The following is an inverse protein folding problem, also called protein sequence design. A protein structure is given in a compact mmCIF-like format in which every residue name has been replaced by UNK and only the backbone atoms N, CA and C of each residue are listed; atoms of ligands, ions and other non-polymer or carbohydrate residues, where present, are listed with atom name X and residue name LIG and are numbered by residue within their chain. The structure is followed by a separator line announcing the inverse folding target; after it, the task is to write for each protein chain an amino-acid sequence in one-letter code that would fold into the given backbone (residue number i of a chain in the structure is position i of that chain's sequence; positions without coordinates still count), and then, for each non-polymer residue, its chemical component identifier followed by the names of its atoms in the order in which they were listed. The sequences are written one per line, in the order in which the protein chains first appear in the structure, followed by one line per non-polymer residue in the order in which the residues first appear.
data_IF_030899785106
#
_entry.id   IF_030899785106
#
_cell.length_a   1.000
_cell.length_b   1.000
_cell.length_c   1.000
_cell.angle_alpha   90.00
_cell.angle_beta   90.00
_cell.angle_gamma   90.00
#
_symmetry.space_group_name_H-M   'P 1'
#
loop_
_entity.id
_entity.type
_entity.pdbx_description
1 polymer ?
#
# COMPACT_ATOMS: atom_id res chain seq x y z
N UNK A 1 6.01 14.40 26.65
CA UNK A 1 5.40 13.50 25.70
C UNK A 1 3.92 14.13 25.58
N UNK A 2 3.00 13.98 26.54
CA UNK A 2 1.64 14.50 26.38
C UNK A 2 1.87 15.99 25.93
N UNK A 3 2.22 17.22 25.96
CA UNK A 3 2.46 18.27 25.40
C UNK A 3 2.64 18.19 24.10
N UNK A 4 3.95 17.24 23.14
CA UNK A 4 3.98 17.38 21.99
C UNK A 4 3.35 16.33 21.71
N UNK A 5 2.13 15.61 22.02
CA UNK A 5 0.94 14.90 21.46
C UNK A 5 0.14 15.41 21.44
N UNK A 6 -0.52 16.44 22.19
CA UNK A 6 -1.83 17.43 22.31
C UNK A 6 -2.25 17.58 21.02
N UNK A 7 -1.65 18.38 20.62
CA UNK A 7 -1.96 19.06 19.27
C UNK A 7 -2.38 18.30 18.25
N UNK A 8 -1.67 17.31 18.17
CA UNK A 8 -2.67 16.04 17.03
C UNK A 8 -2.90 14.95 17.98
N UNK A 9 -3.70 15.13 18.96
CA UNK A 9 -4.40 13.68 19.61
C UNK A 9 -5.51 13.59 18.92
N UNK A 10 -6.53 14.42 18.40
CA UNK A 10 -7.49 14.21 18.17
C UNK A 10 -7.63 14.81 16.54
N UNK A 11 -6.88 15.07 16.32
CA UNK A 11 -6.78 15.73 14.50
C UNK A 11 -5.83 14.59 13.82
N UNK A 12 -4.97 13.89 14.50
CA UNK A 12 -4.14 13.15 14.04
C UNK A 12 -3.64 12.16 14.60
N UNK A 13 -4.98 11.18 15.34
CA UNK A 13 -5.14 9.97 15.80
C UNK A 13 -4.35 9.54 15.59
N UNK A 14 -4.84 8.27 14.57
CA UNK A 14 -3.41 7.45 14.06
C UNK A 14 -2.02 7.46 14.28
N UNK A 15 -1.41 8.95 13.63
CA UNK A 15 -0.32 9.46 14.09
C UNK A 15 0.59 9.20 15.33
N UNK A 16 -0.68 10.04 16.32
CA UNK A 16 -0.33 10.12 17.91
C UNK A 16 -0.20 9.24 18.25
N UNK A 17 -1.13 7.75 17.97
CA UNK A 17 -1.36 6.40 18.39
C UNK A 17 0.23 5.44 18.58
N UNK A 18 0.82 5.84 17.05
CA UNK A 18 2.19 5.27 16.39
C UNK A 18 3.10 5.68 16.89
N UNK A 19 3.03 7.38 17.20
CA UNK A 19 4.04 7.67 18.23
C UNK A 19 4.60 7.47 19.55
N UNK A 20 3.03 6.99 19.91
CA UNK A 20 3.00 6.60 21.43
C UNK A 20 3.42 5.62 21.64
N UNK A 21 3.09 4.17 20.57
CA UNK A 21 3.79 3.25 20.57
C UNK A 21 5.07 2.73 20.38
N UNK A 22 6.03 3.12 19.62
CA UNK A 22 6.69 3.56 19.36
C UNK A 22 7.95 4.12 20.40
N UNK A 23 7.31 5.26 21.16
CA UNK A 23 8.07 5.95 22.98
C UNK A 23 8.15 4.45 23.87
N UNK A 24 6.71 3.79 23.60
CA UNK A 24 6.51 2.83 24.57
C UNK A 24 7.61 1.72 24.79
N UNK A 25 8.20 1.42 23.19
CA UNK A 25 8.96 0.50 23.19
C UNK A 25 10.33 1.03 23.20
N UNK A 26 11.19 2.11 23.03
CA UNK A 26 11.90 2.72 23.23
C UNK A 26 12.26 3.24 24.80
N UNK A 27 11.10 3.08 25.84
CA UNK A 27 11.40 3.33 27.25
C UNK A 27 11.55 2.01 27.74
N UNK A 28 10.48 1.17 26.65
CA UNK A 28 11.26 -0.44 27.51
C UNK A 28 12.59 -0.80 27.08
N UNK A 29 12.81 -0.51 26.23
CA UNK A 29 14.81 -0.67 25.53
C UNK A 29 15.47 0.21 26.80
N UNK A 30 15.10 0.99 27.01
CA UNK A 30 16.01 1.98 27.90
C UNK A 30 16.06 1.38 29.46
N UNK A 31 15.13 1.15 29.77
CA UNK A 31 15.09 0.44 31.27
C UNK A 31 15.65 -1.41 30.83
N UNK A 32 15.43 -2.12 30.18
CA UNK A 32 16.63 -2.86 29.41
C UNK A 32 18.02 -3.17 29.32
N UNK A 33 18.47 -2.09 29.24
CA UNK A 33 19.99 -1.06 29.41
C UNK A 33 20.11 -0.37 30.57
N UNK A 34 18.97 -0.30 31.48
CA UNK A 34 19.62 -0.13 32.85
C UNK A 34 19.77 1.69 32.71
N UNK A 35 18.67 2.11 31.68
CA UNK A 35 18.71 4.16 32.00
C UNK A 35 17.86 4.17 33.06
N UNK A 36 18.28 5.41 33.27
CA UNK A 36 17.20 5.83 34.40
C UNK A 36 16.26 6.38 33.87
N UNK A 37 14.99 5.79 33.76
CA UNK A 37 13.74 6.30 32.60
C UNK A 37 12.49 6.13 33.55
N UNK A 38 11.47 6.70 33.20
CA UNK A 38 10.62 6.65 34.18
C UNK A 38 9.41 5.31 32.98
N UNK A 39 9.29 4.37 33.31
CA UNK A 39 8.74 3.30 32.08
C UNK A 39 7.46 3.45 32.26
N UNK A 40 6.59 4.31 32.96
CA UNK A 40 5.51 4.39 32.68
C UNK A 40 4.93 6.16 32.51
N UNK A 41 5.61 6.57 31.79
CA UNK A 41 5.68 7.56 31.53
C UNK A 41 5.06 8.19 29.97
N UNK A 42 5.02 6.79 29.58
CA UNK A 42 3.92 6.82 28.32
C UNK A 42 2.56 6.76 28.70
N UNK A 43 2.37 5.87 29.67
CA UNK A 43 0.86 5.40 30.24
C UNK A 43 0.23 6.51 30.50
N UNK A 44 0.88 7.05 31.40
CA UNK A 44 0.48 8.48 32.23
C UNK A 44 0.31 9.75 31.29
N UNK A 45 1.06 9.63 30.04
CA UNK A 45 0.31 10.68 29.41
C UNK A 45 -0.72 10.15 28.34
N UNK A 46 -0.61 8.94 27.85
CA UNK A 46 -1.93 8.34 27.46
C UNK A 46 -3.34 8.62 28.01
N UNK A 47 -3.33 8.58 29.70
CA UNK A 47 -4.27 8.70 30.49
C UNK A 47 -4.70 10.27 30.27
N UNK A 48 -3.78 11.37 30.62
CA UNK A 48 -4.26 12.84 30.53
C UNK A 48 -4.28 13.02 29.18
N UNK A 49 -4.44 12.39 27.86
CA UNK A 49 -4.72 12.64 26.56
C UNK A 49 -6.03 12.23 26.62
N UNK A 50 -6.25 11.00 27.42
CA UNK A 50 -7.75 10.57 27.44
C UNK A 50 -7.86 10.00 25.60
N UNK A 51 -9.17 9.44 25.67
CA UNK A 51 -9.77 9.25 24.41
C UNK A 51 -9.87 10.11 22.92
N UNK A 52 -9.12 9.61 22.17
CA UNK A 52 -9.42 10.26 20.91
C UNK A 52 -10.54 10.47 20.34
N UNK A 53 -11.49 11.58 19.99
CA UNK A 53 -12.19 11.36 19.20
C UNK A 53 -12.40 11.52 18.00
N UNK A 54 -11.44 11.09 17.30
CA UNK A 54 -11.43 10.42 15.93
C UNK A 54 -11.92 9.73 15.27
N UNK A 55 -12.71 9.79 14.53
CA UNK A 55 -13.72 8.32 13.38
C UNK A 55 -12.52 8.65 12.43
N UNK A 56 -12.01 6.84 12.53
CA UNK A 56 -11.32 6.65 11.04
C UNK A 56 -12.28 6.93 10.16
N UNK A 57 -11.39 7.57 9.00
CA UNK A 57 -12.13 8.12 7.32
C UNK A 57 -11.01 6.93 6.49
N UNK A 58 -12.23 5.72 6.16
CA UNK A 58 -12.24 4.75 5.63
C UNK A 58 -11.93 5.75 4.11
N UNK A 59 -10.43 5.10 3.17
CA UNK A 59 -9.75 5.55 2.00
C UNK A 59 -11.00 5.45 0.97
N UNK A 60 -11.59 6.28 0.28
CA UNK A 60 -12.36 5.86 -0.88
C UNK A 60 -12.12 5.05 -1.73
N UNK A 61 -12.47 3.74 -2.63
CA UNK A 61 -12.63 2.73 -3.30
C UNK A 61 -13.46 3.45 -4.69
N UNK A 62 -13.07 3.27 -5.80
CA UNK A 62 -14.04 3.59 -6.67
C UNK A 62 -14.99 2.06 -6.68
N UNK A 63 -15.96 2.22 -6.48
CA UNK A 63 -17.28 1.44 -7.36
C UNK A 63 -16.40 0.39 -8.58
N UNK A 64 -16.99 -1.36 -7.69
CA UNK A 64 -16.36 -1.98 -9.36
C UNK A 64 -17.01 -1.61 -10.29
N UNK A 65 -18.24 -1.11 -10.09
CA UNK A 65 -19.10 -1.38 -11.80
C UNK A 65 -18.70 0.33 -12.54
N UNK A 66 -17.79 0.80 -11.52
CA UNK A 66 -16.96 2.27 -12.43
C UNK A 66 -15.20 1.64 -12.96
N UNK A 67 -15.18 0.52 -12.82
CA UNK A 67 -13.72 0.07 -12.72
C UNK A 67 -13.70 -0.05 -14.17
N UNK A 68 -14.21 -0.88 -15.14
CA UNK A 68 -14.57 -0.97 -16.41
C UNK A 68 -13.99 0.54 -17.02
N UNK A 69 -14.60 1.34 -17.13
CA UNK A 69 -15.57 2.88 -17.27
C UNK A 69 -13.86 3.40 -16.98
N UNK A 70 -13.22 3.51 -16.23
CA UNK A 70 -11.77 4.02 -16.21
C UNK A 70 -10.69 3.41 -16.04
N UNK A 71 -10.85 2.30 -16.30
CA UNK A 71 -9.58 0.98 -16.83
C UNK A 71 -9.45 1.52 -18.28
N UNK A 72 -10.59 1.84 -19.17
CA UNK A 72 -10.54 2.49 -20.65
C UNK A 72 -9.99 4.13 -20.55
N UNK A 73 -9.91 5.01 -19.48
CA UNK A 73 -9.16 6.31 -19.70
C UNK A 73 -7.83 5.94 -19.47
N UNK A 74 -6.90 4.61 -19.32
CA UNK A 74 -5.88 4.46 -18.87
C UNK A 74 -5.28 3.66 -20.47
N UNK A 75 -6.10 3.76 -21.21
CA UNK A 75 -5.52 3.05 -22.66
C UNK A 75 -4.33 3.89 -23.32
N UNK A 76 -3.61 5.19 -23.23
CA UNK A 76 -2.49 5.64 -23.02
C UNK A 76 -1.11 4.84 -22.43
N UNK A 77 -0.56 4.72 -23.65
CA UNK A 77 0.63 3.56 -23.29
C UNK A 77 1.89 3.92 -22.56
N UNK A 78 1.62 4.35 -21.27
CA UNK A 78 2.60 5.17 -20.12
C UNK A 78 2.96 4.09 -19.20
N UNK A 79 3.96 3.84 -18.63
CA UNK A 79 4.62 3.09 -17.58
C UNK A 79 3.80 3.14 -16.20
N UNK A 80 3.21 4.45 -16.00
CA UNK A 80 2.25 4.52 -15.06
C UNK A 80 1.11 4.00 -14.85
N UNK A 81 0.64 4.20 -16.75
CA UNK A 81 -1.23 3.67 -16.84
C UNK A 81 -1.12 2.24 -16.90
N UNK A 82 0.15 1.72 -17.48
CA UNK A 82 -0.20 0.40 -17.60
C UNK A 82 0.28 -0.42 -16.05
N UNK A 83 1.71 0.52 -15.07
CA UNK A 83 1.16 -0.26 -13.73
C UNK A 83 -0.43 -0.05 -13.34
N UNK A 84 -1.10 0.88 -13.34
CA UNK A 84 -2.80 1.44 -12.56
C UNK A 84 -3.10 -0.06 -13.49
N UNK A 85 -3.07 -0.29 -14.72
CA UNK A 85 -3.59 -1.37 -15.57
C UNK A 85 -3.66 -2.41 -14.67
N UNK A 86 -2.18 -3.11 -14.54
CA UNK A 86 -1.80 -4.19 -13.56
C UNK A 86 -2.51 -4.35 -12.47
N UNK A 87 -2.48 -3.39 -11.38
CA UNK A 87 -2.80 -2.88 -10.50
C UNK A 87 -4.31 -3.67 -9.96
N UNK A 88 -4.82 -2.98 -11.29
CA UNK A 88 -6.51 -3.78 -11.42
C UNK A 88 -6.68 -4.93 -11.55
N UNK A 89 -5.70 -5.48 -12.35
CA UNK A 89 -5.95 -6.84 -12.90
C UNK A 89 -5.98 -7.69 -11.85
N UNK A 90 -4.86 -7.53 -10.59
CA UNK A 90 -4.41 -8.70 -10.53
C UNK A 90 -4.84 -7.65 -9.13
N UNK A 91 -4.90 -7.12 -8.16
CA UNK A 91 -5.34 -7.32 -7.39
C UNK A 91 -4.31 -6.80 -5.73
N UNK A 92 -2.98 -6.94 -6.49
CA UNK A 92 -1.86 -6.67 -5.80
C UNK A 92 -2.03 -5.74 -4.87
N UNK A 93 -0.97 -5.20 -4.09
CA UNK A 93 -0.50 -4.01 -3.50
C UNK A 93 0.53 -3.15 -4.23
N UNK A 94 0.53 -2.21 -3.76
CA UNK A 94 1.28 -1.35 -4.63
C UNK A 94 3.20 -1.38 -4.42
N UNK A 95 3.37 -1.97 -3.11
CA UNK A 95 4.62 -2.11 -3.15
C UNK A 95 5.19 -3.93 -4.35
N UNK A 96 4.77 -4.76 -3.75
CA UNK A 96 4.88 -6.12 -5.07
C UNK A 96 4.67 -5.45 -6.53
N UNK A 97 3.71 -4.55 -7.39
CA UNK A 97 3.52 -4.09 -8.25
C UNK A 97 4.99 -3.50 -9.00
N UNK A 98 5.27 -2.41 -7.41
CA UNK A 98 6.59 -1.19 -8.05
C UNK A 98 7.70 -2.27 -7.91
N UNK A 99 7.46 -2.92 -7.39
CA UNK A 99 9.02 -4.37 -7.71
C UNK A 99 8.79 -5.14 -8.60
N UNK A 100 8.03 -5.32 -9.24
CA UNK A 100 7.76 -6.35 -10.48
C UNK A 100 8.66 -6.67 -11.26
N UNK A 101 9.03 -7.86 -10.77
CA UNK A 101 10.30 -8.52 -12.08
C UNK A 101 10.09 -9.27 -12.92
N UNK A 102 10.56 -9.02 -14.47
CA UNK A 102 10.12 -10.00 -15.25
C UNK A 102 10.46 -11.79 -14.96
N UNK A 103 11.17 -11.93 -14.17
CA UNK A 103 11.98 -13.22 -14.09
C UNK A 103 11.00 -13.67 -12.91
N UNK A 104 10.35 -13.19 -12.17
CA UNK A 104 9.17 -13.40 -11.25
C UNK A 104 7.87 -14.82 -12.08
N UNK A 105 8.09 -14.21 -13.40
CA UNK A 105 6.89 -14.88 -14.12
C UNK A 105 7.10 -16.52 -14.29
N UNK A 106 5.96 -17.44 -13.71
CA UNK A 106 5.97 -18.55 -14.17
C UNK A 106 5.34 -19.41 -14.63
N UNK A 107 5.65 -19.54 -15.84
CA UNK A 107 4.47 -20.22 -17.23
C UNK A 107 3.20 -18.82 -17.13
N UNK A 108 2.06 -19.21 -16.55
CA UNK A 108 0.90 -17.99 -16.18
C UNK A 108 0.75 -17.62 -15.25
N UNK A 109 1.81 -17.44 -14.10
CA UNK A 109 1.41 -17.13 -12.41
C UNK A 109 2.84 -16.30 -12.33
N UNK A 110 2.51 -14.97 -11.67
CA UNK A 110 3.28 -14.60 -11.20
C UNK A 110 3.98 -14.69 -9.46
N UNK A 111 5.11 -15.32 -9.52
CA UNK A 111 5.23 -15.64 -8.49
C UNK A 111 5.81 -14.17 -7.74
N UNK A 112 5.24 -13.65 -6.55
CA UNK A 112 5.51 -12.63 -5.57
C UNK A 112 6.54 -12.88 -4.70
N UNK A 113 7.78 -12.32 -4.61
CA UNK A 113 8.58 -12.43 -3.62
C UNK A 113 8.42 -12.53 -2.37
N UNK A 114 8.79 -13.32 -0.62
CA UNK A 114 7.94 -12.54 0.12
C UNK A 114 8.35 -11.25 0.86
N UNK A 115 9.57 -11.02 0.27
CA UNK A 115 10.44 -9.46 0.65
C UNK A 115 9.77 -8.51 0.14
N UNK A 116 8.79 -9.10 -0.96
CA UNK A 116 7.55 -7.39 -1.39
C UNK A 116 6.44 -7.46 -0.70
N UNK A 117 5.95 -8.39 0.16
CA UNK A 117 5.05 -8.99 0.97
C UNK A 117 4.63 -7.90 2.38
N UNK A 118 3.88 -7.83 2.78
CA UNK A 118 3.42 -7.17 4.53
C UNK A 118 3.45 -8.18 4.90
N UNK A 119 3.62 -8.21 5.75
CA UNK A 119 4.12 -8.93 7.33
C UNK A 119 5.59 -9.47 7.77
N UNK A 120 5.70 -10.40 8.65
CA UNK A 120 6.75 -10.08 9.34
C UNK A 120 7.62 -11.40 8.58
N UNK A 121 9.00 -10.83 7.94
CA UNK A 121 9.59 -11.78 7.05
C UNK A 121 9.70 -13.33 7.48
N UNK A 122 9.48 -13.99 8.30
CA UNK A 122 9.97 -15.35 9.19
C UNK A 122 8.07 -16.22 8.54
N UNK A 123 7.56 -15.08 8.51
CA UNK A 123 5.91 -15.76 8.65
C UNK A 123 5.34 -16.01 6.81
N UNK A 124 6.02 -14.84 6.12
CA UNK A 124 5.11 -14.85 5.41
C UNK A 124 5.74 -15.20 3.77
N UNK A 125 5.23 -16.38 2.97
CA UNK A 125 5.54 -17.43 1.96
C UNK A 125 5.56 -16.17 0.58
N UNK A 126 5.81 -16.47 -0.76
CA UNK A 126 5.78 -16.23 -1.88
C UNK A 126 4.75 -16.65 -2.01
N UNK A 127 4.13 -15.39 -2.73
CA UNK A 127 2.54 -15.18 -3.58
C UNK A 127 2.15 -15.14 -4.66
N UNK A 128 1.32 -15.80 -4.94
CA UNK A 128 1.36 -16.90 -6.44
C UNK A 128 0.03 -15.55 -7.40
N UNK A 129 0.34 -15.27 -8.07
CA UNK A 129 -1.02 -14.59 -8.82
C UNK A 129 -1.12 -14.92 -9.89
N UNK A 130 -2.14 -15.98 -10.62
CA UNK A 130 -2.42 -15.78 -11.56
C UNK A 130 -2.69 -14.86 -12.63
N UNK A 131 -2.21 -15.20 -14.02
CA UNK A 131 -2.26 -14.17 -15.06
C UNK A 131 -3.51 -14.17 -16.01
N UNK A 132 -4.07 -13.15 -15.61
CA UNK A 132 -5.11 -13.08 -17.06
C UNK A 132 -4.29 -12.69 -18.36
N UNK A 133 -5.29 -13.28 -19.77
CA UNK A 133 -4.50 -12.54 -20.74
C UNK A 133 -4.44 -11.56 -20.99
N UNK A 134 -4.93 -10.92 -20.34
CA UNK A 134 -5.38 -9.42 -20.48
C UNK A 134 -4.09 -8.64 -19.21
N UNK A 135 -3.55 -9.19 -18.34
CA UNK A 135 -2.66 -8.88 -17.59
C UNK A 135 -1.09 -9.07 -18.38
N UNK A 136 -1.12 -10.29 -19.22
CA UNK A 136 0.01 -10.40 -19.76
C UNK A 136 0.38 -9.22 -20.79
N UNK A 137 -0.95 -9.10 -21.30
CA UNK A 137 -0.94 -8.11 -22.76
C UNK A 137 -0.26 -6.99 -21.70
N UNK A 138 -0.68 -6.31 -20.90
CA UNK A 138 -0.06 -5.28 -19.67
C UNK A 138 1.29 -5.62 -19.94
N UNK A 139 1.95 -6.65 -19.18
CA UNK A 139 3.38 -6.80 -18.62
C UNK A 139 4.01 -6.65 -20.04
N UNK A 140 3.73 -7.57 -21.69
CA UNK A 140 4.21 -7.24 -22.95
C UNK A 140 4.06 -5.66 -23.23
N UNK A 141 3.42 -4.80 -23.30
CA UNK A 141 3.01 -3.44 -23.30
C UNK A 141 4.33 -2.82 -22.59
N UNK A 142 4.69 -3.27 -21.27
CA UNK A 142 5.17 -2.31 -20.26
C UNK A 142 6.69 -2.97 -20.34
N UNK A 143 6.77 -4.12 -21.06
CA UNK A 143 8.57 -4.72 -20.92
C UNK A 143 9.54 -3.71 -21.90
N UNK A 144 8.84 -2.58 -23.06
CA UNK A 144 10.23 -1.88 -23.78
C UNK A 144 10.33 -0.23 -22.55
N UNK A 145 9.83 -0.58 -21.52
CA UNK A 145 10.19 0.38 -20.45
C UNK A 145 10.98 -0.20 -19.12
N UNK A 146 11.22 -1.59 -19.41
CA UNK A 146 11.36 -1.88 -18.26
C UNK A 146 12.88 -1.35 -18.24
N UNK A 147 13.83 -1.40 -16.78
CA UNK A 147 15.44 -0.82 -16.81
C UNK A 147 15.54 -1.59 -15.57
N UNK A 148 16.85 -1.94 -15.34
CA UNK A 148 17.68 -2.72 -14.22
C UNK A 148 16.36 -4.00 -13.87
N UNK A 149 16.01 -5.07 -14.65
CA UNK A 149 15.09 -5.62 -14.30
C UNK A 149 14.30 -5.51 -13.78
N UNK A 150 13.33 -4.26 -13.38
CA UNK A 150 12.36 -3.85 -13.09
C UNK A 150 11.04 -3.66 -13.86
N UNK A 151 9.96 -3.93 -13.88
CA UNK A 151 9.13 -3.66 -15.12
C UNK A 151 8.50 -2.13 -15.13
N UNK A 152 8.66 -1.76 -14.05
CA UNK A 152 7.96 -0.39 -13.82
C UNK A 152 8.97 0.74 -13.21
N UNK A 153 10.21 0.90 -13.80
CA UNK A 153 11.55 1.63 -13.10
C UNK A 153 11.01 3.07 -12.83
N UNK A 154 11.85 3.72 -11.62
CA UNK A 154 11.63 5.10 -11.60
C UNK A 154 12.33 6.07 -12.62
N UNK A 155 12.17 7.37 -12.65
CA UNK A 155 12.51 8.13 -13.45
C UNK A 155 14.50 8.09 -13.89
N UNK A 156 14.98 7.94 -12.44
CA UNK A 156 16.33 8.22 -12.55
C UNK A 156 17.02 6.44 -12.14
N UNK A 157 16.59 6.10 -10.72
CA UNK A 157 16.77 4.43 -10.40
C UNK A 157 15.83 3.97 -9.78
N UNK A 158 15.46 2.70 -9.61
CA UNK A 158 15.05 1.92 -9.06
C UNK A 158 13.56 1.67 -9.54
N UNK A 159 12.97 1.90 -8.62
CA UNK A 159 11.45 1.78 -9.07
C UNK A 159 10.19 3.19 -9.05
N UNK A 160 9.11 3.06 -9.63
CA UNK A 160 8.27 3.95 -9.58
C UNK A 160 7.77 4.05 -8.36
N UNK A 161 7.50 5.66 -7.53
CA UNK A 161 7.11 6.01 -6.20
C UNK A 161 6.06 5.04 -5.87
N UNK A 162 6.07 5.48 -4.39
CA UNK A 162 4.67 5.16 -3.81
C UNK A 162 3.67 6.17 -4.44
N UNK A 163 3.55 7.17 -4.42
CA UNK A 163 2.93 8.25 -5.00
C UNK A 163 2.56 8.73 -6.33
N UNK A 164 3.32 8.16 -7.04
CA UNK A 164 2.67 8.17 -8.28
C UNK A 164 1.62 7.67 -8.61
N UNK A 165 1.18 6.83 -8.34
CA UNK A 165 -0.25 6.48 -9.15
C UNK A 165 -1.12 6.97 -8.49
N UNK A 166 -0.83 7.20 -7.14
CA UNK A 166 -1.80 8.43 -6.31
C UNK A 166 -1.98 9.54 -6.56
N UNK A 167 -0.93 10.32 -7.32
CA UNK A 167 -0.87 11.72 -7.76
C UNK A 167 -0.92 11.74 -8.94
N UNK A 168 -1.50 10.66 -9.66
CA UNK A 168 -1.88 10.86 -11.09
C UNK A 168 -3.76 10.56 -10.88
N UNK A 169 -4.41 10.02 -9.96
CA UNK A 169 -5.77 10.11 -9.56
C UNK A 169 -5.90 11.54 -8.64
N UNK A 170 -5.52 11.74 -8.53
CA UNK A 170 -5.16 12.94 -7.30
C UNK A 170 -5.36 14.58 -8.46
N UNK A 171 -4.44 14.21 -9.96
CA UNK A 171 -4.63 15.49 -10.75
C UNK A 171 -5.65 15.04 -11.81
N UNK A 172 -6.65 13.87 -11.49
CA UNK A 172 -7.69 13.78 -12.32
C UNK A 172 -8.91 14.12 -11.32
N UNK A 173 -8.88 14.86 -9.93
CA UNK A 173 -9.57 15.58 -8.99
C UNK A 173 -10.02 13.98 -8.70
N UNK A 174 -9.46 13.04 -8.45
CA UNK A 174 -10.84 11.86 -7.66
C UNK A 174 -9.68 11.68 -6.20
N UNK A 175 -11.01 11.47 -5.48
CA UNK A 175 -11.09 11.09 -4.05
C UNK A 175 -10.26 9.65 -3.88
N UNK A 176 -10.71 8.89 -4.73
CA UNK A 176 -10.22 7.46 -4.54
C UNK A 176 -8.73 7.48 -4.80
N UNK A 177 -8.18 6.23 -3.81
CA UNK A 177 -6.84 5.78 -4.32
C UNK A 177 -6.68 4.61 -5.07
N UNK A 178 -5.55 4.46 -5.20
CA UNK A 178 -4.59 2.73 -5.92
C UNK A 178 -4.95 1.60 -5.24
N UNK A 179 -5.01 1.93 -3.36
CA UNK A 179 -5.18 0.89 -2.83
C UNK A 179 -6.72 0.26 -2.81
N UNK A 180 -7.35 1.00 -2.78
CA UNK A 180 -9.14 1.00 -3.18
C UNK A 180 -9.53 -0.12 -4.01
N UNK A 181 -8.94 -0.06 -5.56
CA UNK A 181 -8.80 -1.00 -6.16
C UNK A 181 -9.31 -2.46 -5.72
N UNK A 182 -8.22 -2.56 -4.30
CA UNK A 182 -8.77 -3.95 -3.66
C UNK A 182 -9.37 -4.21 -3.01
N UNK A 183 -10.58 -3.18 -2.13
CA UNK A 183 -11.99 -3.29 -1.85
C UNK A 183 -12.89 -3.62 -3.19
N UNK A 184 -12.72 -2.78 -4.48
CA UNK A 184 -13.51 -2.83 -5.47
C UNK A 184 -13.23 -4.29 -5.92
N UNK A 185 -12.24 -5.02 -5.88
CA UNK A 185 -12.11 -6.47 -6.30
C UNK A 185 -13.11 -7.47 -5.15
N UNK A 186 -12.46 -7.19 -4.13
CA UNK A 186 -12.87 -7.80 -2.96
C UNK A 186 -14.54 -8.01 -2.78
N UNK A 187 -15.21 -6.68 -3.03
CA UNK A 187 -16.39 -6.60 -3.15
C UNK A 187 -17.08 -6.91 -4.73
N UNK A 188 -16.47 -7.00 -5.41
CA UNK A 188 -16.65 -7.74 -7.04
C UNK A 188 -17.05 -9.29 -6.78
N UNK A 189 -16.03 -9.55 -6.06
CA UNK A 189 -15.94 -10.79 -5.66
C UNK A 189 -17.05 -11.32 -5.06
N UNK A 190 -17.28 -11.02 -3.88
CA UNK A 190 -18.14 -10.84 -3.05
C UNK A 190 -19.67 -11.05 -3.59
N UNK A 191 -19.92 -9.95 -4.54
CA UNK A 191 -21.63 -9.96 -4.85
C UNK A 191 -21.72 -10.46 -6.23
N UNK A 192 -20.83 -10.94 -6.71
CA UNK A 192 -20.70 -11.92 -8.57
C UNK A 192 -20.24 -13.17 -8.55
N UNK A 193 -19.29 -13.75 -7.23
CA UNK A 193 -18.88 -15.06 -7.16
C UNK A 193 -19.67 -15.49 -6.33
N UNK A 194 -18.99 -17.08 -5.91
CA UNK A 194 -19.63 -17.65 -4.99
C UNK A 194 -18.21 -18.26 -3.75
N UNK A 195 -17.25 -17.06 -4.43
CA UNK A 195 -15.90 -17.30 -3.91
C UNK A 195 -15.62 -17.32 -2.35
#
# INVERSE_FOLDING_TARGET
IKNALEPIWHAKADTARKALNRLNLIFKYAVAMDLDVDINAVAKAKILLGKTRHKPVKIPALHWQDIPDFYETLAEITPVNLAMRLLILTGVRSKPLRHFRLEEIQDNIWVVPSANMKGRKDKVSDFRVPLSQEAKNVIELAMPFSRDGYLFPGIQKGVISDATMSRKMERRGMIERPHGFRSSLRTWLADCTDA
#
